data_IF_046304058815
#
_entry.id   IF_046304058815
#
_cell.length_a   1.000
_cell.length_b   1.000
_cell.length_c   1.000
_cell.angle_alpha   90.00
_cell.angle_beta   90.00
_cell.angle_gamma   90.00
#
_symmetry.space_group_name_H-M   'P 1'
#
loop_
_entity.id
_entity.type
_entity.pdbx_description
1 polymer ?
#
# COMPACT_ATOMS: atom_id res chain seq x y z
N UNK A 1 31.84 -4.10 68.47
CA UNK A 1 32.55 -4.52 69.76
C UNK A 1 34.08 -3.96 68.77
N UNK A 2 34.70 -3.15 69.56
CA UNK A 2 36.13 -2.60 69.60
C UNK A 2 37.26 -3.88 70.50
N UNK A 3 37.89 -4.05 69.88
CA UNK A 3 39.02 -4.77 69.93
C UNK A 3 40.17 -4.26 70.50
N UNK A 4 40.88 -3.83 71.51
CA UNK A 4 42.32 -2.94 72.01
C UNK A 4 43.41 -3.84 71.81
N UNK A 5 44.12 -3.51 71.05
CA UNK A 5 45.44 -3.96 70.29
C UNK A 5 46.87 -3.35 70.93
N UNK A 6 47.69 -3.84 71.69
CA UNK A 6 48.79 -3.48 72.34
C UNK A 6 49.71 -3.44 70.82
N UNK A 7 49.91 -2.21 70.42
CA UNK A 7 51.17 -2.00 69.66
C UNK A 7 52.93 -2.34 69.71
N UNK A 8 53.20 -1.47 71.10
CA UNK A 8 54.16 -1.49 71.74
C UNK A 8 54.11 -0.63 73.13
N UNK A 9 55.04 -1.22 73.62
CA UNK A 9 55.24 -0.25 75.15
C UNK A 9 56.51 0.58 74.80
N UNK A 10 56.35 1.87 75.19
CA UNK A 10 57.64 2.90 75.92
C UNK A 10 57.79 2.79 76.81
N UNK A 11 59.19 2.33 76.95
CA UNK A 11 59.92 2.44 78.37
C UNK A 11 60.47 3.90 78.43
N UNK A 12 60.09 4.81 79.36
CA UNK A 12 60.18 5.91 79.69
C UNK A 12 61.63 6.12 80.71
N UNK A 13 61.43 4.93 81.82
CA UNK A 13 62.58 4.99 83.08
C UNK A 13 62.49 3.83 83.41
N UNK A 14 63.39 3.01 84.07
CA UNK A 14 63.97 1.78 84.59
C UNK A 14 62.56 1.12 85.27
N UNK A 15 61.52 1.95 86.01
CA UNK A 15 60.50 1.33 86.56
C UNK A 15 58.92 1.84 85.93
N UNK A 16 59.03 2.64 84.46
CA UNK A 16 57.75 3.37 84.08
C UNK A 16 57.61 2.98 82.83
N UNK A 17 56.76 1.55 81.96
CA UNK A 17 56.15 1.49 80.68
C UNK A 17 54.79 2.29 80.65
N UNK A 18 54.76 2.31 79.21
CA UNK A 18 53.03 2.64 78.95
C UNK A 18 53.07 2.56 77.74
N UNK A 19 51.82 1.35 77.60
CA UNK A 19 51.70 0.41 76.62
C UNK A 19 51.08 1.66 75.38
N UNK A 20 51.18 1.51 74.07
CA UNK A 20 50.42 2.15 72.85
C UNK A 20 49.12 1.42 72.35
N UNK A 21 48.50 1.27 72.68
CA UNK A 21 47.12 1.33 72.63
C UNK A 21 46.04 1.12 71.24
N UNK A 22 45.82 0.75 70.23
CA UNK A 22 45.40 0.68 69.18
C UNK A 22 43.72 0.36 69.53
N UNK A 23 42.75 1.37 69.11
CA UNK A 23 41.35 1.02 69.33
C UNK A 23 41.00 0.85 67.37
N UNK A 24 40.76 -0.60 67.59
CA UNK A 24 39.88 -1.17 66.13
C UNK A 24 38.89 -0.92 66.24
N UNK A 25 37.55 -0.53 65.46
CA UNK A 25 36.43 -1.23 65.23
C UNK A 25 36.11 -2.39 64.38
N UNK A 26 35.50 -2.89 65.21
CA UNK A 26 35.59 -4.89 64.16
C UNK A 26 33.94 -4.44 63.94
N UNK A 27 33.81 -4.05 62.79
CA UNK A 27 32.69 -4.49 62.53
C UNK A 27 32.20 -5.69 61.94
N UNK A 28 31.57 -6.39 63.51
CA UNK A 28 30.94 -7.92 62.68
C UNK A 28 29.44 -8.11 61.57
N UNK A 29 29.90 -8.15 60.29
CA UNK A 29 28.91 -8.17 59.36
C UNK A 29 27.57 -9.43 59.66
N UNK A 30 26.77 -8.98 60.45
CA UNK A 30 25.67 -9.75 60.90
C UNK A 30 25.44 -10.22 59.55
N UNK A 31 25.97 -11.35 58.84
CA UNK A 31 24.81 -11.73 57.95
C UNK A 31 22.98 -12.35 58.13
N UNK A 32 22.36 -11.39 57.71
CA UNK A 32 20.52 -11.72 58.23
C UNK A 32 20.58 -13.03 57.16
N UNK A 33 19.71 -14.30 57.84
CA UNK A 33 19.53 -15.10 57.16
C UNK A 33 18.45 -14.65 56.15
N UNK A 34 18.46 -16.11 55.31
CA UNK A 34 17.96 -15.50 54.12
C UNK A 34 16.40 -15.37 54.02
N UNK A 35 15.76 -15.87 55.02
CA UNK A 35 14.31 -15.72 54.91
C UNK A 35 13.92 -14.34 55.62
N UNK A 36 14.83 -13.73 56.52
CA UNK A 36 14.47 -12.48 57.13
C UNK A 36 14.63 -11.37 55.71
N UNK A 37 16.03 -11.87 54.56
CA UNK A 37 16.10 -10.60 53.83
C UNK A 37 15.12 -11.18 52.84
N UNK A 38 14.53 -12.13 52.48
CA UNK A 38 12.88 -12.23 52.11
C UNK A 38 11.81 -11.40 52.53
N UNK A 39 11.59 -11.24 53.43
CA UNK A 39 10.26 -10.67 54.37
C UNK A 39 10.63 -8.99 54.72
N UNK A 40 11.78 -9.01 54.65
CA UNK A 40 12.49 -7.35 54.79
C UNK A 40 12.22 -6.56 53.06
N UNK A 41 12.21 -7.60 51.73
CA UNK A 41 12.44 -6.69 50.94
C UNK A 41 11.40 -7.40 50.16
N UNK A 42 10.00 -7.94 50.95
CA UNK A 42 9.15 -8.40 50.51
C UNK A 42 8.09 -6.61 50.50
N UNK A 43 7.73 -6.53 49.22
CA UNK A 43 7.39 -5.12 48.87
C UNK A 43 6.47 -5.54 47.71
N UNK A 44 5.03 -5.04 48.36
CA UNK A 44 3.59 -5.52 47.12
C UNK A 44 3.01 -3.82 47.35
N UNK A 45 3.02 -3.30 46.06
CA UNK A 45 2.00 -1.95 45.65
C UNK A 45 1.14 -1.76 45.00
N UNK A 46 0.14 -1.71 45.08
CA UNK A 46 -1.07 -1.64 44.00
C UNK A 46 -1.19 -0.55 44.29
N UNK A 47 -1.36 0.35 42.93
CA UNK A 47 -1.56 1.79 42.74
C UNK A 47 -2.59 1.71 41.63
N UNK A 48 -3.65 2.39 42.12
CA UNK A 48 -4.96 2.68 41.73
C UNK A 48 -5.10 4.11 41.17
N UNK A 49 -5.25 4.68 39.73
CA UNK A 49 -4.95 6.01 39.12
C UNK A 49 -6.54 6.06 38.89
N UNK A 50 -7.21 6.97 38.71
CA UNK A 50 -7.92 7.86 38.24
C UNK A 50 -7.95 9.20 37.97
N UNK A 51 -7.57 9.20 36.79
CA UNK A 51 -7.68 10.49 36.18
C UNK A 51 -9.10 11.33 35.35
N UNK A 52 -9.17 12.04 35.81
CA UNK A 52 -11.16 12.68 35.72
C UNK A 52 -11.01 14.22 34.86
N UNK A 53 -10.64 13.94 33.29
CA UNK A 53 -10.25 15.81 33.27
C UNK A 53 -11.61 16.58 33.03
N UNK A 54 -11.61 17.68 33.97
CA UNK A 54 -12.63 18.29 34.38
C UNK A 54 -12.87 19.59 33.60
N UNK A 55 -12.04 20.06 32.92
CA UNK A 55 -11.86 20.77 31.34
C UNK A 55 -10.43 20.70 31.07
N UNK A 56 -10.73 20.46 29.06
CA UNK A 56 -9.38 20.10 28.39
C UNK A 56 -9.57 20.93 27.22
N UNK A 57 -10.02 22.25 27.33
CA UNK A 57 -9.99 23.03 26.52
C UNK A 57 -10.98 23.31 25.15
N UNK A 58 -11.97 22.18 25.67
CA UNK A 58 -12.56 21.63 24.19
C UNK A 58 -12.19 20.78 23.26
N UNK A 59 -11.09 19.82 22.98
CA UNK A 59 -10.30 19.23 23.12
C UNK A 59 -11.02 18.11 22.04
N UNK A 60 -11.80 17.76 23.65
CA UNK A 60 -13.19 16.57 22.72
C UNK A 60 -13.61 16.82 21.64
N UNK A 61 -14.45 18.00 21.89
CA UNK A 61 -15.57 18.86 21.35
C UNK A 61 -14.93 19.24 19.40
N UNK A 62 -14.01 19.50 19.60
CA UNK A 62 -13.42 19.41 18.23
C UNK A 62 -12.60 18.59 17.43
N UNK A 63 -12.38 17.82 18.55
CA UNK A 63 -12.36 16.44 17.81
C UNK A 63 -13.41 15.70 17.30
N UNK A 64 -14.62 15.70 18.11
CA UNK A 64 -16.07 15.30 16.76
C UNK A 64 -16.43 15.81 15.99
N UNK A 65 -15.89 17.60 15.79
CA UNK A 65 -16.53 18.23 14.92
C UNK A 65 -15.62 18.56 13.62
N UNK A 66 -14.34 17.98 13.81
CA UNK A 66 -13.09 17.19 13.25
C UNK A 66 -13.67 15.94 12.13
N UNK A 67 -13.99 15.02 13.19
CA UNK A 67 -14.80 14.08 12.48
C UNK A 67 -16.05 13.69 11.75
N UNK A 68 -16.90 14.48 12.36
CA UNK A 68 -18.23 14.88 11.79
C UNK A 68 -17.60 15.53 10.17
N UNK A 69 -16.99 16.50 10.35
CA UNK A 69 -16.04 17.17 8.64
C UNK A 69 -15.68 16.53 7.98
N UNK A 70 -14.57 14.84 8.65
CA UNK A 70 -14.27 13.81 7.71
C UNK A 70 -15.19 12.88 7.08
N UNK A 71 -16.07 12.69 8.07
CA UNK A 71 -17.28 11.27 7.76
C UNK A 71 -17.81 12.79 6.03
N UNK A 72 -18.23 13.40 6.35
CA UNK A 72 -18.85 14.79 5.51
C UNK A 72 -17.93 14.58 3.93
N UNK A 73 -16.67 14.33 4.30
CA UNK A 73 -15.67 14.69 3.57
C UNK A 73 -15.58 13.14 2.03
N UNK A 74 -16.03 12.17 3.26
CA UNK A 74 -15.50 10.79 2.80
C UNK A 74 -17.08 10.38 2.24
N UNK A 75 -17.80 11.14 2.42
CA UNK A 75 -19.50 10.96 1.65
C UNK A 75 -19.50 11.46 0.72
N UNK A 76 -18.84 12.86 0.29
CA UNK A 76 -18.84 13.51 -1.20
C UNK A 76 -17.92 12.92 -1.74
N UNK A 77 -16.35 12.64 -1.70
CA UNK A 77 -15.17 11.55 -2.30
C UNK A 77 -16.42 10.44 -2.72
N UNK A 78 -17.17 9.44 -2.35
CA UNK A 78 -17.84 8.37 -2.33
C UNK A 78 -18.65 8.99 -3.80
N UNK A 79 -19.38 9.82 -3.52
CA UNK A 79 -20.17 10.41 -4.33
C UNK A 79 -19.88 10.50 -5.58
N UNK A 80 -18.51 11.74 -5.26
CA UNK A 80 -17.65 11.80 -6.57
C UNK A 80 -17.09 10.24 -7.45
N UNK A 81 -16.82 9.61 -6.60
CA UNK A 81 -16.35 8.08 -7.21
C UNK A 81 -17.07 7.35 -7.80
N UNK A 82 -19.01 7.65 -7.29
CA UNK A 82 -19.71 6.86 -8.19
C UNK A 82 -19.90 7.70 -9.57
N UNK A 83 -19.76 9.01 -9.50
CA UNK A 83 -20.22 9.68 -10.63
C UNK A 83 -18.79 9.09 -12.25
N UNK A 84 -17.99 9.34 -11.41
CA UNK A 84 -16.72 8.80 -12.36
C UNK A 84 -16.67 7.66 -12.83
N UNK A 85 -17.44 6.49 -12.21
CA UNK A 85 -17.72 5.61 -11.90
C UNK A 85 -18.90 5.22 -13.63
N UNK A 86 -20.10 5.97 -12.57
CA UNK A 86 -20.73 5.93 -14.47
C UNK A 86 -20.51 6.86 -15.35
N UNK A 87 -19.27 7.62 -15.57
CA UNK A 87 -19.27 8.05 -16.65
C UNK A 87 -17.89 7.92 -17.39
N UNK A 88 -17.44 6.80 -16.55
CA UNK A 88 -16.43 5.75 -17.22
C UNK A 88 -17.16 4.71 -18.10
N UNK A 89 -18.21 4.45 -17.47
CA UNK A 89 -19.21 3.01 -17.71
C UNK A 89 -19.61 3.20 -19.47
N UNK A 90 -20.45 4.36 -19.58
CA UNK A 90 -20.97 5.49 -20.12
C UNK A 90 -19.91 5.24 -21.63
N UNK A 91 -18.98 6.06 -21.24
CA UNK A 91 -17.86 6.24 -22.23
C UNK A 91 -17.79 4.87 -22.96
N UNK A 92 -17.28 3.51 -22.32
CA UNK A 92 -16.59 2.30 -22.40
C UNK A 92 -17.79 1.97 -23.25
N UNK A 93 -19.02 1.84 -22.30
CA UNK A 93 -20.30 1.83 -23.75
C UNK A 93 -20.37 2.57 -25.06
N UNK A 94 -20.41 3.49 -25.48
CA UNK A 94 -20.50 4.36 -26.27
C UNK A 94 -19.20 4.07 -27.20
N UNK A 95 -18.01 3.83 -26.65
CA UNK A 95 -16.39 3.13 -27.64
C UNK A 95 -16.64 2.17 -28.36
N UNK A 96 -17.88 0.89 -27.21
CA UNK A 96 -17.98 -0.25 -28.50
C UNK A 96 -18.64 -0.55 -28.99
N UNK A 97 -20.08 0.68 -28.79
CA UNK A 97 -21.14 0.70 -30.06
C UNK A 97 -20.04 1.29 -31.12
N UNK A 98 -19.17 2.45 -30.97
CA UNK A 98 -18.42 3.09 -32.05
C UNK A 98 -17.57 2.14 -32.69
N UNK A 99 -16.65 1.16 -32.37
CA UNK A 99 -16.15 -0.13 -33.01
C UNK A 99 -16.94 -0.89 -33.39
N UNK A 100 -18.35 -1.08 -33.37
CA UNK A 100 -19.21 -2.30 -33.59
C UNK A 100 -19.74 -1.54 -34.95
N UNK A 101 -20.16 -0.25 -34.86
CA UNK A 101 -20.22 0.60 -36.17
C UNK A 101 -19.09 0.26 -37.14
N UNK A 102 -17.78 1.22 -36.42
CA UNK A 102 -16.96 1.24 -37.25
C UNK A 102 -16.11 -0.30 -38.13
N UNK A 103 -16.66 -1.88 -37.37
CA UNK A 103 -16.19 -3.16 -37.96
C UNK A 103 -17.06 -3.28 -38.79
N UNK A 104 -18.48 -2.62 -39.03
CA UNK A 104 -19.13 -2.80 -39.89
C UNK A 104 -18.97 -2.31 -41.32
N UNK A 105 -18.52 -0.96 -41.24
CA UNK A 105 -18.12 0.16 -42.34
C UNK A 105 -16.48 -0.69 -42.63
N UNK A 106 -16.02 -1.16 -41.98
CA UNK A 106 -14.51 -1.39 -42.63
C UNK A 106 -14.74 -2.65 -43.40
N UNK A 107 -15.84 -3.97 -42.79
CA UNK A 107 -15.80 -5.14 -43.66
C UNK A 107 -16.94 -4.74 -44.81
N UNK A 108 -17.48 -3.74 -45.30
CA UNK A 108 -18.07 -2.72 -46.03
C UNK A 108 -17.00 -2.60 -47.11
N UNK A 109 -16.08 -1.82 -46.50
CA UNK A 109 -14.57 -0.99 -47.50
C UNK A 109 -13.83 -2.37 -47.63
N UNK A 110 -13.93 -3.00 -47.26
CA UNK A 110 -13.00 -4.78 -47.52
C UNK A 110 -13.70 -5.75 -48.66
N UNK A 111 -15.13 -5.49 -48.85
CA UNK A 111 -15.58 -6.49 -49.36
C UNK A 111 -15.45 -5.35 -51.05
N UNK A 112 -15.79 -4.30 -50.71
CA UNK A 112 -15.92 -2.90 -51.83
C UNK A 112 -14.05 -2.88 -52.81
N UNK A 113 -13.27 -3.33 -51.85
CA UNK A 113 -11.45 -3.41 -52.08
C UNK A 113 -11.45 -4.69 -52.63
N UNK A 114 -11.92 -5.55 -52.12
CA UNK A 114 -11.56 -7.23 -52.90
C UNK A 114 -12.24 -6.68 -54.40
N UNK A 115 -13.28 -6.29 -54.64
CA UNK A 115 -13.94 -6.70 -55.90
C UNK A 115 -13.62 -5.50 -56.80
N UNK A 116 -12.60 -4.48 -56.33
CA UNK A 116 -11.87 -3.56 -57.24
C UNK A 116 -10.90 -4.44 -57.69
N UNK A 117 -9.62 -4.99 -56.84
CA UNK A 117 -8.83 -5.92 -57.01
C UNK A 117 -9.18 -6.64 -57.92
N UNK A 118 -10.12 -7.53 -58.05
CA UNK A 118 -10.22 -8.98 -58.82
C UNK A 118 -10.77 -8.16 -60.13
N UNK A 119 -11.51 -7.05 -60.14
CA UNK A 119 -11.76 -6.43 -61.44
C UNK A 119 -10.15 -6.09 -61.89
N UNK A 120 -9.52 -5.20 -61.61
CA UNK A 120 -7.97 -4.83 -61.95
C UNK A 120 -7.34 -5.79 -62.19
N UNK A 121 -7.49 -6.96 -61.65
CA UNK A 121 -6.25 -7.98 -62.10
C UNK A 121 -7.08 -8.66 -63.09
N UNK A 122 -8.44 -9.25 -63.41
CA UNK A 122 -8.84 -9.38 -64.52
C UNK A 122 -8.13 -8.60 -65.80
N UNK A 123 -8.63 -6.81 -65.57
CA UNK A 123 -8.00 -6.39 -66.98
C UNK A 123 -6.05 -6.14 -67.24
N UNK A 124 -5.64 -6.59 -65.96
CA UNK A 124 -4.16 -6.64 -66.11
C UNK A 124 -3.72 -7.95 -66.91
N UNK A 125 -4.81 -9.28 -66.78
CA UNK A 125 -4.61 -10.24 -67.24
C UNK A 125 -5.01 -10.45 -68.99
N UNK A 126 -6.18 -9.56 -69.17
CA UNK A 126 -6.28 -9.20 -70.55
C UNK A 126 -5.48 -8.14 -71.31
N UNK A 127 -4.26 -7.51 -70.86
CA UNK A 127 -3.37 -6.83 -71.01
C UNK A 127 -4.40 -4.91 -70.75
N UNK A 128 -5.22 -4.96 -70.43
CA UNK A 128 -5.95 -3.64 -70.50
C UNK A 128 -5.81 -3.06 -69.10
N UNK A 129 -4.95 -3.22 -68.31
CA UNK A 129 -4.61 -2.71 -67.28
C UNK A 129 -2.56 -2.19 -67.07
N UNK A 130 -2.30 -1.43 -66.23
CA UNK A 130 -0.95 -1.42 -66.00
C UNK A 130 -0.74 -1.90 -64.76
N UNK A 131 0.96 -2.72 -64.94
CA UNK A 131 1.67 -3.34 -63.30
C UNK A 131 1.31 -2.79 -62.66
N UNK A 132 1.26 -1.18 -62.85
CA UNK A 132 1.00 -0.21 -61.35
C UNK A 132 -0.03 -0.01 -60.68
N UNK A 133 -1.00 0.14 -61.63
CA UNK A 133 -2.63 0.16 -61.40
C UNK A 133 -3.18 -1.32 -61.13
N UNK A 134 -2.57 -2.54 -60.97
CA UNK A 134 -2.44 -3.96 -60.42
C UNK A 134 -2.35 -3.88 -58.93
N UNK A 135 -0.70 -3.46 -59.14
CA UNK A 135 -0.19 -3.39 -57.54
C UNK A 135 -0.25 -2.10 -56.54
N UNK A 136 -1.35 -1.08 -57.10
CA UNK A 136 -2.08 -0.09 -56.20
C UNK A 136 -3.11 -0.89 -55.52
N UNK A 137 -4.20 -1.50 -56.37
CA UNK A 137 -5.13 -2.24 -56.38
C UNK A 137 -5.37 -3.15 -55.27
N UNK A 138 -3.80 -3.85 -55.26
CA UNK A 138 -3.47 -5.20 -54.40
C UNK A 138 -2.91 -4.47 -52.73
N UNK A 139 -2.31 -3.25 -53.04
CA UNK A 139 -2.28 -2.78 -51.47
C UNK A 139 -3.13 -1.81 -51.07
N UNK A 140 -4.05 -1.80 -51.67
CA UNK A 140 -5.52 -1.16 -51.42
C UNK A 140 -6.15 -2.28 -50.48
N UNK A 141 -6.64 -3.25 -51.19
CA UNK A 141 -7.22 -4.56 -51.05
C UNK A 141 -6.40 -5.00 -49.67
N UNK A 142 -4.99 -5.06 -49.26
CA UNK A 142 -4.19 -5.55 -48.64
C UNK A 142 -4.55 -4.97 -47.20
N UNK A 143 -4.30 -3.67 -47.09
CA UNK A 143 -5.12 -2.51 -46.24
C UNK A 143 -6.30 -2.75 -45.52
N UNK A 144 -7.34 -2.84 -46.65
CA UNK A 144 -8.57 -2.75 -46.40
C UNK A 144 -8.62 -4.37 -45.51
N UNK A 145 -7.83 -5.31 -46.04
CA UNK A 145 -8.17 -6.38 -45.01
C UNK A 145 -7.49 -6.30 -43.80
N UNK A 146 -6.44 -5.54 -43.68
CA UNK A 146 -5.63 -4.90 -42.00
C UNK A 146 -6.53 -4.40 -41.37
N UNK A 147 -7.43 -3.22 -42.22
CA UNK A 147 -8.09 -2.62 -41.18
C UNK A 147 -9.59 -3.18 -40.97
N UNK A 148 -9.96 -4.65 -41.78
CA UNK A 148 -11.05 -4.87 -41.11
C UNK A 148 -10.94 -5.71 -40.04
N UNK A 149 -9.72 -6.45 -40.17
CA UNK A 149 -9.15 -7.59 -39.30
C UNK A 149 -9.45 -6.63 -37.75
N UNK A 150 -8.19 -5.26 -37.88
CA UNK A 150 -8.07 -4.54 -36.48
C UNK A 150 -9.49 -4.31 -36.31
N UNK A 151 -10.22 -4.19 -36.65
CA UNK A 151 -11.51 -3.46 -36.22
C UNK A 151 -12.51 -4.64 -34.83
N UNK A 152 -12.19 -5.80 -36.36
CA UNK A 152 -12.83 -6.92 -35.25
C UNK A 152 -12.13 -6.89 -34.41
N UNK A 153 -10.73 -7.29 -33.92
CA UNK A 153 -10.45 -7.28 -32.66
C UNK A 153 -10.57 -5.86 -31.44
N UNK A 154 -10.23 -4.66 -32.21
CA UNK A 154 -11.42 -3.13 -31.46
C UNK A 154 -12.91 -3.75 -30.90
N UNK A 155 -13.71 -4.43 -30.97
CA UNK A 155 -14.97 -4.72 -30.91
C UNK A 155 -14.55 -5.57 -30.19
N UNK A 156 -14.00 -7.08 -30.10
CA UNK A 156 -13.81 -7.60 -29.06
C UNK A 156 -13.07 -7.27 -27.73
N UNK A 157 -12.09 -6.39 -27.88
CA UNK A 157 -11.57 -5.67 -26.64
C UNK A 157 -12.50 -4.94 -25.73
N UNK A 158 -13.05 -3.60 -26.70
CA UNK A 158 -14.53 -2.94 -25.84
C UNK A 158 -15.05 -3.64 -25.39
N UNK A 159 -15.94 -4.71 -26.43
CA UNK A 159 -16.65 -5.22 -25.64
C UNK A 159 -16.07 -6.26 -24.25
N UNK A 160 -15.21 -6.66 -24.23
CA UNK A 160 -14.39 -7.07 -22.67
C UNK A 160 -14.59 -5.89 -21.53
N UNK A 161 -14.12 -4.69 -21.73
CA UNK A 161 -13.99 -3.73 -20.99
C UNK A 161 -15.29 -3.26 -20.32
N UNK A 162 -16.73 -3.74 -21.20
CA UNK A 162 -17.54 -3.75 -20.93
C UNK A 162 -18.05 -4.91 -19.72
N UNK A 163 -17.72 -6.20 -20.31
CA UNK A 163 -17.73 -6.89 -19.47
C UNK A 163 -17.33 -7.08 -18.04
N UNK A 164 -16.09 -6.40 -18.32
CA UNK A 164 -15.52 -6.24 -17.18
C UNK A 164 -16.54 -5.06 -16.03
N UNK A 165 -16.60 -3.94 -16.62
CA UNK A 165 -17.39 -3.25 -15.52
C UNK A 165 -18.80 -3.68 -15.38
N UNK A 166 -19.50 -4.63 -15.77
CA UNK A 166 -20.45 -5.59 -15.93
C UNK A 166 -20.12 -6.67 -14.68
N UNK A 167 -18.92 -7.14 -14.11
CA UNK A 167 -18.55 -7.67 -12.88
C UNK A 167 -18.24 -8.89 -13.41
N UNK A 168 -18.36 -9.13 -14.66
CA UNK A 168 -18.48 -10.70 -15.58
C UNK A 168 -16.58 -10.85 -15.17
N UNK A 169 -16.34 -12.05 -15.33
CA UNK A 169 -15.32 -12.82 -15.38
C UNK A 169 -14.78 -12.63 -16.57
N UNK A 170 -13.57 -12.00 -16.56
CA UNK A 170 -12.42 -12.17 -18.43
C UNK A 170 -12.05 -12.95 -18.86
N UNK A 171 -12.97 -14.21 -19.56
CA UNK A 171 -12.23 -15.50 -20.36
C UNK A 171 -12.05 -15.14 -21.41
N UNK A 172 -10.52 -15.05 -21.69
CA UNK A 172 -10.55 -14.76 -23.18
C UNK A 172 -10.42 -16.54 -23.60
N UNK A 173 -11.53 -16.85 -24.60
CA UNK A 173 -11.84 -18.73 -25.26
C UNK A 173 -12.04 -17.72 -26.63
#
# INVERSE_FOLDING_TARGET
>A
STEEFVLGSLVVDDSTSYDLIAQQEVYNFITTPFDDQLSQNFNQSVFFSMNIPIFNNFSVKSSIEQAEVSALSAQYQLEQTKQTLTTSIESAWADARAASEQAVAQDAALVAAERAFLNTEKRYEAGASTAIDYADARTLFDNARVNALRAKYDVAFKSRILDFYMGKAMTFR
#
